data_IF_327574717587
#
_entry.id   IF_327574717587
#
_cell.length_a   1.000
_cell.length_b   1.000
_cell.length_c   1.000
_cell.angle_alpha   90.00
_cell.angle_beta   90.00
_cell.angle_gamma   90.00
#
_symmetry.space_group_name_H-M   'P 1'
#
loop_
_entity.id
_entity.type
_entity.pdbx_description
1 polymer ?
#
# COMPACT_ATOMS: atom_id res chain seq x y z
N UNK A 1 -8.39 8.68 21.23
CA UNK A 1 -6.97 8.21 21.77
C UNK A 1 -6.98 7.09 20.74
N UNK A 2 -6.12 6.92 19.96
CA UNK A 2 -6.46 6.32 18.55
C UNK A 2 -5.63 5.10 19.01
N UNK A 3 -6.02 3.93 19.05
CA UNK A 3 -5.11 2.70 20.06
C UNK A 3 -4.69 2.07 18.24
N UNK A 4 -3.96 3.00 17.65
CA UNK A 4 -2.90 2.55 16.65
C UNK A 4 -2.03 1.31 16.71
N UNK A 5 -2.42 0.39 16.75
CA UNK A 5 -2.08 -0.64 16.87
C UNK A 5 -0.44 -0.98 16.17
N UNK A 6 0.28 -0.59 16.99
CA UNK A 6 1.52 -0.60 16.47
C UNK A 6 2.40 -2.25 16.03
N UNK A 7 2.41 -2.52 15.38
CA UNK A 7 2.19 -3.84 15.10
C UNK A 7 4.07 -4.67 15.06
N UNK A 8 4.92 -3.14 15.02
CA UNK A 8 6.31 -3.19 15.24
C UNK A 8 6.65 -3.73 16.33
N UNK A 9 6.33 -3.61 17.32
CA UNK A 9 6.44 -4.09 18.71
C UNK A 9 5.39 -5.39 19.42
N UNK A 10 4.63 -6.10 18.85
CA UNK A 10 3.83 -6.96 19.20
C UNK A 10 4.07 -7.88 17.46
N UNK A 11 4.99 -7.90 16.91
CA UNK A 11 5.32 -9.14 15.74
C UNK A 11 6.74 -9.81 16.24
N UNK A 12 7.19 -10.80 15.95
CA UNK A 12 8.45 -10.81 15.91
C UNK A 12 9.09 -10.87 14.61
N UNK A 13 10.82 -10.39 14.83
CA UNK A 13 11.27 -9.85 13.26
C UNK A 13 11.09 -10.74 12.11
N UNK A 14 10.91 -12.31 12.43
CA UNK A 14 10.76 -12.90 10.89
C UNK A 14 9.66 -12.64 10.83
N UNK A 15 8.37 -12.77 11.47
CA UNK A 15 7.26 -12.63 10.59
C UNK A 15 7.04 -11.13 10.43
N UNK A 16 7.39 -10.42 11.26
CA UNK A 16 7.98 -8.63 10.32
C UNK A 16 8.02 -8.73 9.37
N UNK A 17 9.37 -9.64 8.60
CA UNK A 17 9.91 -9.61 7.91
C UNK A 17 9.05 -10.18 6.49
N UNK A 18 7.89 -11.17 6.92
CA UNK A 18 7.29 -11.99 5.55
C UNK A 18 5.97 -11.17 5.27
N UNK A 19 5.79 -10.25 6.20
CA UNK A 19 4.41 -8.94 6.44
C UNK A 19 5.17 -8.01 5.61
N UNK A 20 6.23 -7.33 5.89
CA UNK A 20 7.04 -6.42 4.93
C UNK A 20 7.03 -6.76 3.54
N UNK A 21 7.22 -8.18 3.47
CA UNK A 21 8.06 -8.55 1.96
C UNK A 21 6.19 -8.78 1.25
N UNK A 22 5.17 -9.23 1.81
CA UNK A 22 4.11 -9.25 1.50
C UNK A 22 3.39 -7.90 1.02
N UNK A 23 3.52 -7.09 2.04
CA UNK A 23 2.77 -6.05 2.28
C UNK A 23 3.72 -4.74 0.57
N UNK A 24 4.87 -5.21 0.35
CA UNK A 24 5.38 -4.60 -0.88
C UNK A 24 4.83 -4.95 -2.32
N UNK A 25 5.09 -6.44 -2.16
CA UNK A 25 4.34 -6.90 -3.24
C UNK A 25 2.85 -6.66 -3.23
N UNK A 26 1.95 -6.15 -2.25
CA UNK A 26 0.99 -6.11 -3.01
C UNK A 26 0.49 -4.54 -2.97
N UNK A 27 1.60 -4.14 -2.71
CA UNK A 27 1.64 -2.49 -3.26
C UNK A 27 2.34 -1.83 -4.62
N UNK A 28 3.07 -2.76 -5.26
CA UNK A 28 3.31 -2.76 -6.17
C UNK A 28 1.99 -3.62 -7.21
N UNK A 29 1.42 -4.35 -6.88
CA UNK A 29 0.42 -4.81 -7.70
C UNK A 29 -0.85 -3.46 -7.59
N UNK A 30 -1.47 -2.85 -6.78
CA UNK A 30 -2.51 -1.86 -6.28
C UNK A 30 -1.89 -0.77 -7.21
N UNK A 31 -0.43 -0.36 -6.81
CA UNK A 31 -0.06 0.97 -8.10
C UNK A 31 -0.19 0.47 -9.35
N UNK A 32 0.22 -0.67 -9.66
CA UNK A 32 0.03 -0.82 -11.40
C UNK A 32 -1.50 -1.05 -11.74
N UNK A 33 -2.11 -1.46 -11.26
CA UNK A 33 -4.10 -1.68 -10.88
C UNK A 33 -4.28 -0.19 -11.40
N UNK A 34 -3.64 0.95 -10.40
CA UNK A 34 -4.05 2.32 -9.95
C UNK A 34 -3.74 2.73 -11.59
N UNK A 35 -2.10 2.41 -11.90
CA UNK A 35 -2.04 3.04 -13.08
C UNK A 35 -2.61 2.69 -14.31
N UNK A 36 -3.06 1.63 -14.16
CA UNK A 36 -3.74 0.98 -15.60
C UNK A 36 -4.95 1.73 -15.89
N UNK A 37 -5.87 1.84 -14.66
CA UNK A 37 -7.25 2.62 -14.72
C UNK A 37 -6.90 4.35 -15.00
N UNK A 38 -5.92 5.10 -14.49
CA UNK A 38 -5.20 6.31 -14.92
C UNK A 38 -4.97 5.78 -16.42
N UNK A 39 -4.44 5.40 -16.62
CA UNK A 39 -4.23 5.49 -17.98
C UNK A 39 -5.47 5.47 -19.25
N UNK A 40 -6.05 4.75 -19.00
CA UNK A 40 -7.73 4.69 -19.44
C UNK A 40 -8.32 5.61 -19.36
N UNK A 41 -8.73 6.40 -18.08
CA UNK A 41 -9.11 7.74 -18.14
C UNK A 41 -8.51 8.83 -18.92
N UNK A 42 -7.38 9.00 -18.78
CA UNK A 42 -6.61 9.61 -19.57
C UNK A 42 -6.79 9.66 -20.95
N UNK A 43 -6.29 8.41 -21.66
CA UNK A 43 -7.08 8.64 -23.26
C UNK A 43 -8.41 8.79 -23.16
N UNK A 44 -9.40 8.77 -22.02
CA UNK A 44 -11.21 9.12 -22.61
C UNK A 44 -11.21 10.59 -21.98
N UNK A 45 -10.12 11.10 -21.64
CA UNK A 45 -10.37 12.71 -21.41
C UNK A 45 -10.82 12.86 -19.78
N UNK A 46 -11.60 11.63 -19.47
CA UNK A 46 -11.98 11.77 -18.17
C UNK A 46 -10.90 11.51 -17.10
N UNK A 47 -11.63 12.36 -15.97
CA UNK A 47 -11.05 12.48 -14.10
C UNK A 47 -10.17 11.13 -13.48
N UNK A 48 -9.41 11.35 -13.18
CA UNK A 48 -8.40 10.51 -12.88
C UNK A 48 -9.22 9.53 -11.66
N UNK A 49 -8.79 8.15 -11.26
CA UNK A 49 -9.94 7.57 -10.44
C UNK A 49 -8.92 8.04 -8.79
N UNK A 50 -9.96 8.18 -7.56
CA UNK A 50 -9.33 7.89 -6.30
C UNK A 50 -8.38 6.54 -6.19
N UNK A 51 -6.83 7.19 -5.76
CA UNK A 51 -6.22 6.24 -5.20
C UNK A 51 -6.71 5.69 -4.17
N UNK A 52 -7.82 5.39 -3.10
CA UNK A 52 -8.34 5.41 -2.22
C UNK A 52 -9.31 3.89 -3.19
N UNK A 53 -9.46 3.70 -4.17
CA UNK A 53 -10.58 2.58 -4.70
C UNK A 53 -9.42 1.72 -4.98
N UNK A 54 -8.18 1.99 -4.81
CA UNK A 54 -7.12 1.25 -5.44
C UNK A 54 -6.61 0.56 -4.13
N UNK A 55 -6.98 0.94 -2.57
CA UNK A 55 -6.69 0.76 -1.21
C UNK A 55 -5.14 0.81 -1.28
N UNK A 56 -4.51 1.99 -1.97
CA UNK A 56 -2.89 2.06 -1.74
C UNK A 56 -2.82 2.91 -0.53
N UNK A 57 -3.82 3.82 0.48
CA UNK A 57 -3.52 4.41 1.88
C UNK A 57 -3.45 3.16 2.67
N UNK A 58 -4.16 2.29 2.88
CA UNK A 58 -4.11 1.22 3.82
C UNK A 58 -3.12 0.41 3.82
N UNK A 59 -2.60 -0.11 2.30
CA UNK A 59 -1.03 -0.66 2.39
C UNK A 59 -0.13 -0.03 2.76
N UNK A 60 0.17 1.32 2.68
CA UNK A 60 1.12 2.36 2.78
C UNK A 60 0.93 2.38 4.81
N UNK A 61 -0.69 2.33 5.88
CA UNK A 61 -0.60 2.33 7.09
C UNK A 61 -0.03 1.20 7.28
N UNK A 62 -0.45 0.37 6.61
CA UNK A 62 0.24 -1.33 7.33
C UNK A 62 1.24 -1.63 7.14
N UNK A 63 2.21 -0.80 5.77
CA UNK A 63 3.79 -0.39 5.90
C UNK A 63 4.47 0.09 7.15
N UNK A 64 3.75 1.29 7.28
CA UNK A 64 4.19 1.82 8.06
C UNK A 64 4.05 1.44 10.14
N UNK A 65 2.89 0.95 10.12
CA UNK A 65 2.93 0.25 11.23
C UNK A 65 3.71 -1.18 11.82
N UNK A 66 4.17 -1.57 10.39
CA UNK A 66 5.17 -2.74 10.96
C UNK A 66 6.93 -2.06 10.31
N UNK A 67 6.82 -1.06 10.77
CA UNK A 67 7.95 0.16 10.95
C UNK A 67 8.86 0.18 8.87
N UNK A 68 7.92 0.20 7.95
CA UNK A 68 8.62 -0.07 6.78
C UNK A 68 7.62 1.37 5.93
N UNK A 69 8.23 1.55 5.32
CA UNK A 69 7.27 2.37 3.89
C UNK A 69 8.05 1.95 2.57
N UNK A 70 6.39 2.15 1.76
CA UNK A 70 6.79 1.86 0.26
C UNK A 70 7.73 1.96 -0.75
N UNK A 71 8.56 0.57 -0.87
CA UNK A 71 10.09 0.71 -2.15
C UNK A 71 9.77 1.58 -2.94
N UNK A 72 10.81 2.82 -3.36
CA UNK A 72 10.48 3.07 -4.93
C UNK A 72 10.48 2.49 -5.78
N UNK A 73 9.77 2.32 -6.68
CA UNK A 73 9.91 1.80 -8.22
C UNK A 73 9.79 2.44 -9.25
#
# INVERSE_FOLDING_TARGET
MDNELELRTMVGEADRTLLVAGLQALHRERLAAYNAAVYVAFIRGELHPPMAMFGLDEVHTMLRRVGAAPAPF
#
